data_IF_938038717004
#
_entry.id   IF_938038717004
#
_cell.length_a   1.000
_cell.length_b   1.000
_cell.length_c   1.000
_cell.angle_alpha   90.00
_cell.angle_beta   90.00
_cell.angle_gamma   90.00
#
_symmetry.space_group_name_H-M   'P 1'
#
loop_
_entity.id
_entity.type
_entity.pdbx_description
1 polymer ?
#
# COMPACT_ATOMS: atom_id res chain seq x y z
N UNK A 1 -26.22 -10.66 -7.56
CA UNK A 1 -26.30 -11.36 -7.08
C UNK A 1 -26.26 -11.05 -6.03
N UNK A 2 -26.40 -10.81 -5.20
CA UNK A 2 -25.39 -10.50 -4.05
C UNK A 2 -24.97 -11.31 -4.44
N UNK A 3 -24.15 -11.51 -3.77
CA UNK A 3 -23.48 -12.69 -2.86
C UNK A 3 -23.00 -12.09 -1.78
N UNK A 4 -22.76 -11.51 -1.49
CA UNK A 4 -22.38 -10.82 -0.50
C UNK A 4 -22.82 -11.17 0.95
N UNK A 5 -22.26 -11.97 1.64
CA UNK A 5 -22.15 -12.51 2.63
C UNK A 5 -23.12 -11.44 4.08
N UNK A 6 -23.76 -11.69 4.27
CA UNK A 6 -24.69 -10.94 5.13
C UNK A 6 -23.89 -10.52 6.62
N UNK A 7 -23.19 -11.42 7.02
CA UNK A 7 -22.74 -10.98 8.48
C UNK A 7 -21.29 -11.70 8.21
N UNK A 8 -20.58 -10.78 7.49
CA UNK A 8 -19.03 -10.88 7.39
C UNK A 8 -18.27 -10.39 8.43
N UNK A 9 -17.87 -11.68 9.20
CA UNK A 9 -16.98 -10.98 10.13
C UNK A 9 -15.25 -11.39 10.27
N UNK A 10 -14.96 -10.29 10.74
CA UNK A 10 -13.64 -10.20 10.23
C UNK A 10 -12.21 -10.64 11.79
N UNK A 11 -11.85 -11.61 11.63
CA UNK A 11 -11.11 -11.71 12.89
C UNK A 11 -9.65 -11.45 12.37
N UNK A 12 -9.15 -11.31 13.73
CA UNK A 12 -7.68 -10.90 13.56
C UNK A 12 -7.17 -11.92 14.30
N UNK A 13 -6.36 -13.06 14.46
CA UNK A 13 -5.54 -13.40 15.16
C UNK A 13 -4.61 -12.68 16.01
N UNK A 14 -4.17 -13.00 17.20
CA UNK A 14 -3.63 -12.65 17.91
C UNK A 14 -1.85 -12.07 17.54
N UNK A 15 -1.38 -13.04 16.85
CA UNK A 15 0.02 -12.64 16.48
C UNK A 15 -0.35 -11.23 15.24
N UNK A 16 -1.67 -11.01 14.73
CA UNK A 16 -1.44 -10.56 13.27
C UNK A 16 -1.86 -9.11 14.28
N UNK A 17 -2.45 -8.81 15.29
CA UNK A 17 -2.53 -7.57 15.91
C UNK A 17 -1.75 -6.37 15.56
N UNK A 18 -0.58 -6.56 15.72
CA UNK A 18 0.66 -5.74 15.47
C UNK A 18 0.47 -5.14 14.26
N UNK A 19 0.50 -6.22 12.95
CA UNK A 19 0.79 -5.91 11.50
C UNK A 19 2.33 -5.76 11.19
N UNK A 20 2.13 -5.36 10.40
CA UNK A 20 3.64 -5.52 9.64
C UNK A 20 4.13 -4.07 9.04
N UNK A 21 5.01 -3.28 9.46
CA UNK A 21 5.60 -1.97 9.22
C UNK A 21 6.54 -1.76 7.61
N UNK A 22 5.96 -0.99 6.90
CA UNK A 22 6.11 -1.11 5.61
C UNK A 22 6.48 0.36 5.70
N UNK A 23 7.26 0.90 4.46
CA UNK A 23 6.98 2.51 4.25
C UNK A 23 7.22 2.74 2.60
N UNK A 24 7.70 1.30 2.20
CA UNK A 24 7.71 1.46 0.51
C UNK A 24 6.81 0.01 -0.07
N UNK A 25 6.51 0.84 -1.11
CA UNK A 25 5.34 -0.19 -1.60
C UNK A 25 5.61 -0.79 -3.30
N UNK A 26 5.71 -1.71 -3.65
CA UNK A 26 5.61 -1.84 -5.13
C UNK A 26 4.51 -2.84 -5.83
N UNK A 27 4.24 -2.55 -6.79
CA UNK A 27 2.96 -3.15 -7.45
C UNK A 27 3.45 -3.89 -8.93
N UNK A 28 3.28 -5.04 -9.11
CA UNK A 28 3.35 -5.87 -10.76
C UNK A 28 2.30 -6.92 -10.37
N UNK A 29 1.94 -7.33 -11.62
CA UNK A 29 0.74 -8.25 -12.29
C UNK A 29 1.05 -9.05 -13.36
N UNK A 30 0.54 -9.59 -13.37
CA UNK A 30 0.32 -10.95 -13.94
C UNK A 30 -1.08 -11.17 -14.60
N UNK A 31 -1.76 -12.00 -15.53
CA UNK A 31 -2.68 -11.54 -16.01
C UNK A 31 -4.21 -12.48 -15.42
N UNK A 32 -3.26 -13.04 -14.06
CA UNK A 32 -4.22 -13.67 -13.17
C UNK A 32 -4.42 -13.11 -11.70
N UNK A 33 -3.23 -12.40 -11.64
CA UNK A 33 -3.32 -11.71 -10.22
C UNK A 33 -2.59 -10.16 -9.75
N UNK A 34 -2.82 -9.59 -8.84
CA UNK A 34 -2.20 -8.21 -8.94
C UNK A 34 -0.91 -8.80 -7.41
N UNK A 35 -0.10 -8.43 -7.39
CA UNK A 35 0.85 -8.19 -6.23
C UNK A 35 1.57 -7.27 -5.70
N UNK A 36 1.46 -7.24 -4.26
CA UNK A 36 1.72 -5.94 -3.96
C UNK A 36 3.00 -5.90 -2.87
N UNK A 37 3.87 -5.85 -3.12
CA UNK A 37 5.07 -6.13 -2.10
C UNK A 37 5.30 -4.33 -1.15
N UNK A 38 4.92 -5.65 -0.11
CA UNK A 38 5.45 -3.79 1.11
C UNK A 38 7.01 -3.93 1.65
N UNK A 39 7.06 -3.08 1.12
CA UNK A 39 8.74 -3.11 1.87
C UNK A 39 9.29 -2.13 3.05
N UNK A 40 10.61 -2.42 3.54
CA UNK A 40 10.96 -1.93 4.01
C UNK A 40 12.55 -1.09 3.41
N UNK A 41 12.65 -0.13 3.40
CA UNK A 41 13.79 0.84 3.31
C UNK A 41 14.74 0.78 4.04
N UNK A 42 15.74 0.20 3.89
CA UNK A 42 16.93 -0.31 4.93
C UNK A 42 18.36 0.67 4.37
N UNK A 43 18.41 2.12 4.81
CA UNK A 43 19.75 2.93 4.02
C UNK A 43 21.11 2.19 5.01
N UNK A 44 21.26 1.66 5.72
CA UNK A 44 22.39 1.09 6.01
C UNK A 44 22.83 -0.50 5.46
N UNK A 45 22.68 -1.07 4.34
CA UNK A 45 22.67 -2.35 3.81
C UNK A 45 23.95 -2.18 2.90
N UNK A 46 24.59 -1.03 2.42
CA UNK A 46 25.95 -1.67 1.88
C UNK A 46 25.76 -1.47 0.35
N UNK A 47 24.50 -1.09 -0.22
CA UNK A 47 24.47 -1.01 -1.40
C UNK A 47 25.01 -0.15 -1.93
N UNK A 48 25.55 0.87 -1.60
CA UNK A 48 26.00 2.01 -1.86
C UNK A 48 25.80 3.45 -1.49
N UNK A 49 26.61 4.21 -2.13
CA UNK A 49 26.34 5.43 -1.32
C UNK A 49 24.92 6.17 -2.07
N UNK A 50 24.97 5.81 -3.44
CA UNK A 50 23.35 6.10 -3.76
C UNK A 50 22.29 5.40 -4.34
N UNK A 51 22.13 4.24 -3.39
CA UNK A 51 21.32 3.59 -3.50
C UNK A 51 20.47 2.77 -2.45
N UNK A 52 19.66 2.74 -2.18
CA UNK A 52 19.05 2.14 -1.16
C UNK A 52 18.56 1.05 -1.43
N UNK A 53 18.32 0.29 -0.20
CA UNK A 53 17.57 -1.40 -0.71
C UNK A 53 16.76 -1.78 0.61
N UNK A 54 15.60 -2.08 -0.56
CA UNK A 54 14.26 -2.20 -0.34
C UNK A 54 14.20 -3.99 0.38
N UNK A 55 13.81 -4.14 1.23
CA UNK A 55 13.45 -5.84 1.66
C UNK A 55 11.82 -6.00 1.59
N UNK A 56 11.88 -6.91 1.14
CA UNK A 56 9.91 -7.12 0.82
C UNK A 56 10.04 -7.89 2.39
N UNK A 57 9.10 -7.17 3.30
CA UNK A 57 8.46 -7.79 4.67
C UNK A 57 6.73 -8.88 4.55
N UNK A 58 6.12 -8.38 3.10
CA UNK A 58 4.98 -8.97 3.05
C UNK A 58 4.71 -8.90 1.55
N UNK A 59 4.21 -9.80 0.65
CA UNK A 59 3.73 -9.87 -0.15
C UNK A 59 2.11 -10.85 -0.18
N UNK A 60 1.38 -9.50 -1.03
CA UNK A 60 0.14 -10.17 -0.78
C UNK A 60 -0.16 -10.04 -2.29
N UNK A 61 -0.90 -11.23 -3.03
CA UNK A 61 -1.15 -11.31 -4.11
C UNK A 61 -3.03 -11.48 -4.19
N UNK A 62 -3.48 -10.79 -5.09
CA UNK A 62 -4.91 -10.48 -5.29
C UNK A 62 -5.42 -10.66 -6.28
N UNK A 63 -6.41 -10.96 -6.91
CA UNK A 63 -7.41 -11.29 -7.73
C UNK A 63 -7.20 -9.48 -8.25
N UNK A 64 -7.62 -9.85 -9.85
CA UNK A 64 -7.64 -8.07 -10.43
C UNK A 64 -8.86 -7.82 -10.06
N UNK A 65 -9.79 -8.66 -10.28
CA UNK A 65 -11.46 -7.91 -9.44
C UNK A 65 -11.50 -7.25 -7.64
N UNK A 66 -10.60 -7.63 -7.22
CA UNK A 66 -10.53 -7.11 -5.62
C UNK A 66 -9.90 -5.71 -5.76
N UNK A 67 -9.35 -5.27 -6.40
CA UNK A 67 -8.04 -3.85 -7.38
C UNK A 67 -9.14 -2.68 -6.55
N UNK A 68 -10.00 -2.81 -7.60
CA UNK A 68 -11.08 -1.31 -7.34
C UNK A 68 -11.66 -1.09 -5.92
N UNK A 69 -11.68 -2.51 -5.39
CA UNK A 69 -12.28 -2.30 -3.72
C UNK A 69 -10.96 -1.95 -3.08
N UNK A 70 -10.18 -2.30 -3.05
CA UNK A 70 -8.84 -2.40 -2.39
C UNK A 70 -9.14 -0.36 -2.64
N UNK A 71 -9.01 0.02 -3.72
CA UNK A 71 -8.05 1.44 -3.71
C UNK A 71 -9.57 2.21 -3.29
N UNK A 72 -11.01 1.62 -3.81
CA UNK A 72 -11.57 2.21 -2.66
C UNK A 72 -11.62 2.55 -1.54
N UNK A 73 -11.58 1.22 -0.95
CA UNK A 73 -11.24 1.29 0.95
C UNK A 73 -9.94 2.62 1.18
N UNK A 74 -9.17 2.17 0.07
CA UNK A 74 -7.96 2.97 0.95
C UNK A 74 -8.37 5.06 0.87
N UNK A 75 -8.74 4.60 -0.57
CA UNK A 75 -9.28 6.52 -0.39
C UNK A 75 -10.29 7.11 0.48
N UNK A 76 -11.34 6.36 1.16
CA UNK A 76 -12.55 6.25 1.77
C UNK A 76 -11.52 6.71 3.03
N UNK A 77 -10.58 5.89 3.31
CA UNK A 77 -9.86 6.16 4.73
C UNK A 77 -9.38 7.09 4.99
N UNK A 78 -7.92 7.20 3.64
CA UNK A 78 -7.43 8.90 3.23
C UNK A 78 -8.23 10.18 3.24
N UNK A 79 -9.49 9.67 2.88
CA UNK A 79 -10.38 10.94 3.08
C UNK A 79 -10.59 11.67 4.45
N UNK A 80 -10.59 10.17 5.68
CA UNK A 80 -11.61 10.49 6.75
C UNK A 80 -10.20 10.41 7.73
N UNK A 81 -9.14 10.10 6.80
CA UNK A 81 -7.88 10.87 8.25
C UNK A 81 -7.83 12.14 7.73
N UNK A 82 -7.61 12.72 6.69
CA UNK A 82 -7.55 14.24 5.99
C UNK A 82 -8.18 14.92 6.59
N UNK A 83 -9.72 14.86 6.65
CA UNK A 83 -10.79 15.44 7.80
C UNK A 83 -10.31 15.78 8.73
N UNK A 84 -9.72 14.51 9.57
CA UNK A 84 -9.55 14.65 10.96
C UNK A 84 -7.99 15.27 11.06
N UNK A 85 -7.25 14.71 10.43
CA UNK A 85 -5.65 15.41 10.76
C UNK A 85 -5.44 16.31 10.14
N UNK A 86 -5.70 16.33 8.89
CA UNK A 86 -5.16 17.24 8.17
C UNK A 86 -4.50 16.50 6.77
N UNK A 87 -4.18 17.28 5.34
CA UNK A 87 -3.63 16.96 4.22
C UNK A 87 -2.29 16.28 4.86
N UNK A 88 -2.21 15.16 3.86
CA UNK A 88 -0.81 13.89 3.69
C UNK A 88 -0.12 14.82 3.01
N UNK A 89 1.30 15.25 2.91
CA UNK A 89 1.89 16.14 2.14
C UNK A 89 2.92 14.81 1.75
N UNK A 90 3.06 14.52 0.65
CA UNK A 90 4.38 13.50 0.08
C UNK A 90 5.58 14.27 -0.32
N UNK A 91 6.75 14.22 -0.06
CA UNK A 91 7.82 15.00 -0.43
C UNK A 91 8.19 14.75 -1.85
N UNK A 92 7.91 13.18 -1.94
CA UNK A 92 7.60 12.74 -3.60
C UNK A 92 6.77 13.82 -4.24
N UNK A 93 5.56 13.73 -4.05
CA UNK A 93 4.53 14.12 -4.66
C UNK A 93 4.74 15.73 -4.92
N UNK A 94 5.67 16.62 -4.34
CA UNK A 94 5.49 17.57 -4.02
C UNK A 94 6.45 18.34 -5.14
N UNK A 95 7.01 16.98 -5.66
CA UNK A 95 8.01 18.13 -6.85
C UNK A 95 7.48 18.36 -8.09
N UNK A 96 7.89 19.17 -8.37
CA UNK A 96 7.74 20.32 -9.23
C UNK A 96 6.73 18.97 -10.15
N UNK A 97 5.83 19.15 -10.08
CA UNK A 97 4.99 18.52 -11.07
C UNK A 97 4.82 19.54 -12.10
N UNK A 98 5.21 20.21 -12.58
CA UNK A 98 5.15 20.73 -13.86
C UNK A 98 5.69 19.82 -14.36
N UNK A 99 6.86 18.97 -14.06
CA UNK A 99 7.74 19.09 -14.66
C UNK A 99 6.84 17.69 -15.47
N UNK A 100 6.04 17.16 -14.92
CA UNK A 100 5.82 16.07 -14.96
C UNK A 100 4.79 16.27 -16.10
N UNK A 101 4.52 17.19 -16.40
CA UNK A 101 3.63 17.33 -16.84
C UNK A 101 3.50 18.23 -17.98
N UNK A 102 4.04 17.86 -18.02
CA UNK A 102 4.70 18.05 -19.16
C UNK A 102 4.34 18.07 -19.18
#
# INVERSE_FOLDING_TARGET
>A
MSDQPKNLQVAVPPDQVPGQYANFVGVWHTAHDFAIDFCVIQPFTGAGPDTLAAQVVTRVRIPPTLVFELLRAINENLGQFEATFGEIKSPELEEPDEDREQ
#
